data_IF_259983594529
#
_entry.id   IF_259983594529
#
_cell.length_a   1.000
_cell.length_b   1.000
_cell.length_c   1.000
_cell.angle_alpha   90.00
_cell.angle_beta   90.00
_cell.angle_gamma   90.00
#
_symmetry.space_group_name_H-M   'P 1'
#
loop_
_entity.id
_entity.type
_entity.pdbx_description
1 polymer ?
#
# COMPACT_ATOMS: atom_id res chain seq x y z
N UNK A 1 -9.41 14.67 -14.60
CA UNK A 1 -9.44 13.47 -13.83
C UNK A 1 -8.55 12.14 -13.95
N UNK A 2 -7.58 12.76 -13.96
CA UNK A 2 -6.74 11.20 -14.57
C UNK A 2 -5.86 10.43 -13.44
N UNK A 3 -6.32 9.78 -12.95
CA UNK A 3 -5.77 8.42 -12.67
C UNK A 3 -5.21 7.70 -13.49
N UNK A 4 -3.82 8.09 -13.84
CA UNK A 4 -2.74 7.35 -14.89
C UNK A 4 -2.23 6.48 -13.79
N UNK A 5 -2.89 5.15 -14.56
CA UNK A 5 -2.46 3.97 -13.81
C UNK A 5 -1.31 3.47 -15.12
N UNK A 6 -0.10 4.16 -14.17
CA UNK A 6 1.03 4.26 -14.85
C UNK A 6 1.51 2.67 -14.69
N UNK A 7 1.99 1.79 -15.80
CA UNK A 7 2.10 0.42 -15.71
C UNK A 7 3.66 0.42 -15.37
N UNK A 8 4.31 1.07 -14.61
CA UNK A 8 5.35 0.82 -14.17
C UNK A 8 5.73 -0.17 -13.22
N UNK A 9 7.07 -1.36 -13.38
CA UNK A 9 7.60 -2.12 -12.64
C UNK A 9 7.40 -1.56 -11.29
N UNK A 10 6.59 -2.81 -10.24
CA UNK A 10 6.84 -2.52 -8.80
C UNK A 10 8.07 -2.20 -8.86
N UNK A 11 8.51 -1.13 -8.36
CA UNK A 11 9.58 -0.44 -7.35
C UNK A 11 9.63 -0.74 -6.01
N UNK A 12 10.01 -1.89 -5.76
CA UNK A 12 9.38 -2.61 -4.35
C UNK A 12 10.75 -2.38 -3.44
N UNK A 13 11.54 -1.87 -4.06
CA UNK A 13 12.86 -1.32 -3.40
C UNK A 13 12.29 -0.18 -2.42
N UNK A 14 13.18 -0.36 -0.76
CA UNK A 14 12.61 0.21 0.27
C UNK A 14 10.91 0.48 -0.03
N UNK A 15 10.10 -0.96 -0.03
CA UNK A 15 8.88 -0.47 0.37
C UNK A 15 8.07 -0.05 1.02
N UNK A 16 9.09 -0.27 2.20
CA UNK A 16 8.42 0.03 3.85
C UNK A 16 8.61 1.80 4.12
N UNK A 17 9.66 1.85 3.74
CA UNK A 17 9.61 3.57 4.04
C UNK A 17 9.03 4.43 3.07
N UNK A 18 8.82 3.76 1.81
CA UNK A 18 7.72 4.82 1.04
C UNK A 18 6.47 4.10 1.70
N UNK A 19 5.34 2.87 2.12
CA UNK A 19 4.47 2.57 2.38
C UNK A 19 4.06 3.71 3.80
N UNK A 20 5.33 3.84 4.75
CA UNK A 20 5.24 4.37 6.06
C UNK A 20 4.57 6.35 5.33
N UNK A 21 5.57 6.63 4.57
CA UNK A 21 5.59 8.00 3.67
C UNK A 21 4.02 8.06 3.04
N UNK A 22 3.13 7.22 3.09
CA UNK A 22 1.69 7.48 2.01
C UNK A 22 0.95 8.37 3.05
N UNK A 23 0.63 9.25 2.08
CA UNK A 23 -0.78 10.29 3.01
C UNK A 23 -2.32 9.99 2.46
N UNK A 24 -2.28 9.14 1.66
CA UNK A 24 -3.76 8.51 0.60
C UNK A 24 -3.30 7.07 0.38
N UNK A 25 -4.68 6.07 0.78
CA UNK A 25 -4.69 4.78 0.44
C UNK A 25 -4.86 4.71 -0.71
N UNK A 26 -4.87 5.93 -1.91
CA UNK A 26 -4.54 5.13 -3.55
C UNK A 26 -3.42 4.44 -3.69
N UNK A 27 -2.38 5.08 -3.29
CA UNK A 27 -1.01 5.44 -2.99
C UNK A 27 -0.75 3.94 -2.77
N UNK A 28 -1.09 3.14 -1.73
CA UNK A 28 -0.92 1.66 -1.11
C UNK A 28 -0.98 0.47 -2.22
N UNK A 29 -2.27 1.08 -3.57
CA UNK A 29 -2.70 0.47 -4.00
C UNK A 29 -2.03 0.26 -5.20
N UNK A 30 -1.15 1.53 -5.92
CA UNK A 30 -0.52 2.03 -6.62
C UNK A 30 1.05 1.41 -6.42
N UNK A 31 1.73 1.87 -5.54
CA UNK A 31 2.72 1.12 -4.61
C UNK A 31 2.81 -0.21 -4.64
N UNK A 32 1.75 -0.66 -4.23
CA UNK A 32 1.89 -2.78 -3.99
C UNK A 32 0.93 -3.21 -5.82
N UNK A 33 0.79 -2.10 -6.25
CA UNK A 33 0.10 -3.10 -7.93
C UNK A 33 -1.11 -3.57 -7.91
N UNK A 34 -1.73 -3.54 -7.14
CA UNK A 34 -3.07 -3.70 -6.32
C UNK A 34 -4.29 -3.45 -7.31
N UNK A 35 -5.05 -3.66 -8.16
CA UNK A 35 -6.22 -3.25 -8.55
C UNK A 35 -7.08 -3.08 -7.48
N UNK A 36 -7.79 -1.55 -7.50
CA UNK A 36 -9.24 -1.48 -6.48
C UNK A 36 -10.17 -1.01 -7.26
N UNK A 37 -11.42 -1.12 -6.53
CA UNK A 37 -12.67 0.17 -7.28
C UNK A 37 -12.35 1.40 -6.31
N UNK A 38 -13.04 2.56 -7.21
CA UNK A 38 -13.01 3.65 -6.83
C UNK A 38 -13.75 4.13 -6.14
N UNK A 39 -14.74 3.69 -6.41
CA UNK A 39 -16.07 3.87 -5.04
C UNK A 39 -15.86 3.69 -3.63
N UNK A 40 -15.28 2.26 -3.73
CA UNK A 40 -14.73 1.00 -2.40
C UNK A 40 -13.84 1.73 -1.93
N UNK A 41 -12.73 2.36 -2.21
CA UNK A 41 -11.99 3.01 -1.96
C UNK A 41 -12.22 4.35 -1.15
N UNK A 42 -13.01 5.40 -1.97
CA UNK A 42 -13.85 6.34 -1.54
C UNK A 42 -14.03 5.98 -0.36
N UNK A 43 -15.13 5.34 0.10
CA UNK A 43 -15.20 5.03 1.38
C UNK A 43 -14.79 4.43 2.39
N UNK A 44 -13.62 3.97 2.35
CA UNK A 44 -13.05 3.13 3.05
C UNK A 44 -11.18 4.08 2.75
N UNK A 45 -11.20 4.65 2.54
CA UNK A 45 -10.05 5.23 2.53
C UNK A 45 -9.21 5.89 3.69
N UNK A 46 -10.37 6.40 4.99
CA UNK A 46 -10.18 6.66 6.04
C UNK A 46 -9.19 4.90 7.11
N UNK A 47 -10.44 3.82 6.93
CA UNK A 47 -10.17 3.05 7.28
C UNK A 47 -9.02 2.03 6.83
N UNK A 48 -8.40 2.25 5.86
CA UNK A 48 -7.59 1.79 4.93
C UNK A 48 -6.52 2.23 5.53
N UNK A 49 -6.29 3.95 5.55
CA UNK A 49 -5.25 4.52 6.38
C UNK A 49 -4.57 4.29 7.93
N UNK A 50 -5.99 4.23 8.42
CA UNK A 50 -5.35 4.14 9.85
C UNK A 50 -5.42 2.33 9.87
N UNK A 51 -5.70 1.57 9.51
CA UNK A 51 -5.89 0.08 9.39
C UNK A 51 -4.38 -0.41 8.90
N UNK A 52 -3.98 0.35 7.83
CA UNK A 52 -2.49 -0.17 7.32
C UNK A 52 -1.67 0.87 8.44
N UNK A 53 -1.79 1.86 8.21
CA UNK A 53 -0.87 2.96 9.35
C UNK A 53 -0.35 2.02 10.62
N UNK A 54 -1.42 1.42 11.40
CA UNK A 54 -1.34 0.59 12.68
C UNK A 54 -0.48 -0.80 12.31
N UNK A 55 -0.75 -1.31 11.28
CA UNK A 55 0.00 -2.60 10.89
C UNK A 55 1.96 -1.89 10.84
N UNK A 56 1.80 -1.45 9.77
CA UNK A 56 3.06 -0.66 9.73
C UNK A 56 3.44 -0.42 10.94
N UNK A 57 3.10 0.13 12.02
CA UNK A 57 3.60 0.68 12.70
C UNK A 57 4.05 -0.79 13.99
N UNK A 58 3.03 -1.54 14.08
CA UNK A 58 2.86 -2.44 15.35
C UNK A 58 3.77 -4.20 14.65
N UNK A 59 3.88 -4.43 13.73
CA UNK A 59 4.40 -5.44 12.93
C UNK A 59 6.46 -5.00 12.62
N UNK A 60 7.26 -6.14 13.60
CA UNK A 60 7.94 -6.03 12.80
C UNK A 60 8.48 -6.36 11.49
N UNK A 61 9.44 -5.36 10.38
CA UNK A 61 9.51 -5.76 9.50
C UNK A 61 11.02 -6.20 9.04
N UNK A 62 11.91 -6.24 10.57
CA UNK A 62 13.34 -6.06 10.48
C UNK A 62 13.71 -7.35 9.97
N UNK A 63 14.67 -7.47 9.13
CA UNK A 63 15.43 -8.36 7.89
C UNK A 63 14.57 -9.18 7.12
N UNK A 64 12.97 -8.95 6.95
CA UNK A 64 12.10 -9.20 5.88
C UNK A 64 12.92 -8.51 4.64
N UNK A 65 12.75 -9.24 3.34
CA UNK A 65 12.78 -8.77 2.28
C UNK A 65 11.57 -7.85 1.63
N UNK A 66 11.90 -6.67 0.77
CA UNK A 66 10.95 -5.58 0.61
C UNK A 66 9.73 -6.68 0.24
N UNK A 67 10.15 -7.34 -0.85
CA UNK A 67 8.93 -7.97 -1.50
C UNK A 67 7.90 -8.76 -0.88
N UNK A 68 8.03 -9.36 0.51
CA UNK A 68 7.35 -9.99 1.39
C UNK A 68 6.83 -9.12 2.68
N UNK A 69 7.38 -8.12 2.66
CA UNK A 69 6.59 -6.65 3.68
C UNK A 69 5.52 -6.34 2.20
N UNK A 70 6.26 -5.90 0.71
CA UNK A 70 4.89 -5.75 0.19
C UNK A 70 3.78 -6.93 -0.17
N UNK A 71 4.06 -8.17 0.06
CA UNK A 71 3.20 -9.36 -0.05
C UNK A 71 2.46 -9.10 1.27
N UNK A 72 2.92 -9.07 2.69
CA UNK A 72 2.07 -8.68 3.55
C UNK A 72 0.85 -7.75 3.40
N UNK A 73 1.26 -6.63 3.34
CA UNK A 73 0.20 -5.26 2.72
C UNK A 73 -0.26 -5.56 2.05
N UNK A 74 -0.30 -5.99 0.66
CA UNK A 74 -1.19 -6.58 -0.05
C UNK A 74 -2.13 -7.71 0.47
N UNK A 75 -2.07 -8.52 1.23
CA UNK A 75 -3.05 -9.17 1.82
C UNK A 75 -3.96 -8.74 2.45
N UNK A 76 -3.71 -7.33 2.95
CA UNK A 76 -4.70 -7.19 3.99
C UNK A 76 -5.79 -5.81 3.49
N UNK A 77 -5.02 -5.75 1.82
CA UNK A 77 -6.47 -5.14 1.07
C UNK A 77 -7.09 -5.62 0.10
N UNK A 78 -6.87 -6.82 0.01
CA UNK A 78 -7.67 -7.98 -0.98
C UNK A 78 -8.89 -8.56 -0.03
#
# INVERSE_FOLDING_TARGET
>A
MTCSADGRPIDVTDVLARLKGLSAAEEFFAVLGVSYDPKVLNVSRLHIMKRVGQYLAEEDFSGLPDQVIAARVRAMLE
#
